data_IF_614513975505
#
_entry.id   IF_614513975505
#
_cell.length_a   1.000
_cell.length_b   1.000
_cell.length_c   1.000
_cell.angle_alpha   90.00
_cell.angle_beta   90.00
_cell.angle_gamma   90.00
#
_symmetry.space_group_name_H-M   'P 1'
#
loop_
_entity.id
_entity.type
_entity.pdbx_description
1 polymer ?
#
# COMPACT_ATOMS: atom_id res chain seq x y z
N UNK A 1 -8.08 13.41 52.46
CA UNK A 1 -7.66 12.53 52.04
C UNK A 1 -8.82 12.77 50.67
N UNK A 2 -9.36 13.48 50.71
CA UNK A 2 -10.03 13.72 49.36
C UNK A 2 -9.23 14.45 47.90
N UNK A 3 -8.33 15.10 48.64
CA UNK A 3 -7.52 16.44 47.76
C UNK A 3 -6.43 15.45 47.12
N UNK A 4 -6.34 14.40 47.96
CA UNK A 4 -5.03 13.10 47.37
C UNK A 4 -5.80 12.47 46.54
N UNK A 5 -6.85 12.10 46.63
CA UNK A 5 -7.80 10.96 45.34
C UNK A 5 -7.80 11.44 44.20
N UNK A 6 -8.50 12.96 44.19
CA UNK A 6 -8.51 14.03 43.18
C UNK A 6 -7.42 14.46 42.03
N UNK A 7 -6.64 14.26 42.96
CA UNK A 7 -4.93 13.95 42.32
C UNK A 7 -4.23 13.52 41.21
N UNK A 8 -4.40 12.30 42.21
CA UNK A 8 -4.15 11.06 41.83
C UNK A 8 -4.92 10.37 40.42
N UNK A 9 -6.60 10.97 40.58
CA UNK A 9 -7.39 10.74 39.23
C UNK A 9 -6.70 11.55 38.38
N UNK A 10 -6.67 12.73 38.68
CA UNK A 10 -6.02 13.60 37.41
C UNK A 10 -5.04 13.13 36.89
N UNK A 11 -3.90 12.92 37.50
CA UNK A 11 -2.57 12.22 37.18
C UNK A 11 -3.11 11.26 36.17
N UNK A 12 -3.62 10.36 37.18
CA UNK A 12 -3.64 9.00 36.13
C UNK A 12 -4.56 9.35 34.84
N UNK A 13 -5.68 9.80 34.45
CA UNK A 13 -6.14 10.36 33.39
C UNK A 13 -4.89 11.37 32.11
N UNK A 14 -4.16 12.01 33.13
CA UNK A 14 -3.06 12.61 32.15
C UNK A 14 -2.39 11.47 31.34
N UNK A 15 -1.45 10.56 32.22
CA UNK A 15 -0.75 9.67 31.68
C UNK A 15 -1.35 8.26 30.88
N UNK A 16 -3.09 8.25 30.84
CA UNK A 16 -3.75 7.51 29.87
C UNK A 16 -3.83 8.10 28.38
N UNK A 17 -3.81 9.85 28.58
CA UNK A 17 -3.83 10.06 27.50
C UNK A 17 -2.49 10.25 26.50
N UNK A 18 -1.44 10.33 27.33
CA UNK A 18 -0.73 10.31 26.82
C UNK A 18 0.20 9.05 25.78
N UNK A 19 -0.36 8.27 26.98
CA UNK A 19 -0.23 6.69 25.94
C UNK A 19 -1.46 6.32 24.92
N UNK A 20 -2.65 6.74 25.15
CA UNK A 20 -3.69 6.68 23.77
C UNK A 20 -2.61 7.58 22.99
N UNK A 21 -2.12 8.68 22.77
CA UNK A 21 -2.10 9.09 21.63
C UNK A 21 -0.74 8.97 20.96
N UNK A 22 0.69 8.22 21.77
CA UNK A 22 1.35 7.15 21.18
C UNK A 22 1.10 6.56 20.81
N UNK A 23 -0.11 5.83 21.07
CA UNK A 23 -0.56 4.84 20.34
C UNK A 23 -1.40 4.82 19.01
N UNK A 24 -2.10 5.75 19.15
CA UNK A 24 -2.58 6.71 18.54
C UNK A 24 -1.66 6.60 17.02
N UNK A 25 -0.34 7.32 17.12
CA UNK A 25 0.59 7.16 16.24
C UNK A 25 1.17 6.35 15.50
N UNK A 26 1.45 5.53 16.64
CA UNK A 26 2.07 4.07 16.09
C UNK A 26 0.77 3.50 15.09
N UNK A 27 -0.29 3.62 15.05
CA UNK A 27 -1.40 2.88 14.95
C UNK A 27 -1.59 4.20 13.55
N UNK A 28 -1.31 4.86 12.92
CA UNK A 28 -1.35 5.43 11.97
C UNK A 28 -0.20 5.38 11.28
N UNK A 29 1.16 5.45 11.36
CA UNK A 29 2.39 4.92 10.88
C UNK A 29 1.99 3.42 10.72
N UNK A 30 1.48 2.35 11.50
CA UNK A 30 1.25 1.19 10.36
C UNK A 30 0.48 1.25 9.54
N UNK A 31 -0.87 2.15 9.40
CA UNK A 31 -1.76 1.51 8.37
C UNK A 31 -1.85 2.67 7.44
N UNK A 32 -0.67 3.22 7.16
CA UNK A 32 -0.07 4.39 6.15
C UNK A 32 1.04 3.08 5.52
N UNK A 33 2.06 2.49 6.28
CA UNK A 33 2.73 1.09 5.87
C UNK A 33 1.88 0.08 5.11
N UNK A 34 0.95 -0.29 5.72
CA UNK A 34 -0.05 -1.12 5.05
C UNK A 34 -0.41 -0.91 4.13
N UNK A 35 -0.72 0.17 3.52
CA UNK A 35 -1.38 0.60 2.23
C UNK A 35 -0.16 1.40 1.54
N UNK A 36 1.12 1.09 2.04
CA UNK A 36 1.89 1.53 0.85
C UNK A 36 2.27 -0.07 0.32
N UNK A 37 1.96 -1.28 1.23
CA UNK A 37 2.41 -2.28 0.97
C UNK A 37 1.72 -3.29 0.27
N UNK A 38 0.05 -2.20 0.67
CA UNK A 38 -0.34 -3.17 -0.49
C UNK A 38 -0.82 -2.19 -1.56
N UNK A 39 0.02 -1.35 -2.05
CA UNK A 39 0.27 -0.59 -3.50
C UNK A 39 1.19 -1.40 -4.23
N UNK A 40 2.24 -1.84 -3.30
CA UNK A 40 3.50 -2.69 -3.68
C UNK A 40 3.03 -3.71 -4.47
N UNK A 41 2.27 -4.24 -3.77
CA UNK A 41 1.45 -6.06 -3.98
C UNK A 41 1.15 -5.86 -5.58
N UNK A 42 0.21 -4.66 -5.55
CA UNK A 42 -0.58 -5.08 -6.83
C UNK A 42 0.75 -4.43 -8.04
N UNK A 43 1.29 -3.69 -8.10
CA UNK A 43 2.45 -3.66 -9.02
C UNK A 43 3.44 -4.37 -9.46
N UNK A 44 3.40 -5.40 -7.92
CA UNK A 44 4.20 -6.41 -8.04
C UNK A 44 3.58 -7.93 -8.90
N UNK A 45 2.39 -7.83 -8.60
CA UNK A 45 1.31 -9.08 -8.93
C UNK A 45 0.98 -7.92 -10.78
N UNK A 46 0.92 -6.90 -11.39
CA UNK A 46 1.08 -6.38 -12.67
C UNK A 46 2.26 -6.50 -13.40
N UNK A 47 3.18 -6.53 -12.95
CA UNK A 47 4.66 -6.71 -13.48
C UNK A 47 4.84 -8.51 -14.00
N UNK A 48 4.56 -8.99 -12.84
CA UNK A 48 4.57 -10.36 -13.08
C UNK A 48 3.07 -11.01 -13.88
N UNK A 49 2.16 -10.52 -14.12
CA UNK A 49 1.28 -10.67 -15.60
C UNK A 49 1.67 -10.60 -16.37
N UNK A 50 2.22 -9.17 -16.75
CA UNK A 50 2.68 -8.81 -17.59
C UNK A 50 3.51 -9.70 -18.32
N UNK A 51 4.92 -10.15 -17.83
CA UNK A 51 6.19 -11.27 -18.18
C UNK A 51 5.57 -13.10 -18.29
N UNK A 52 4.41 -12.79 -17.54
CA UNK A 52 3.52 -14.27 -17.95
C UNK A 52 2.66 -13.98 -19.33
N UNK A 53 2.07 -13.00 -19.73
CA UNK A 53 1.36 -12.52 -20.87
C UNK A 53 2.32 -12.85 -21.68
N UNK A 54 3.80 -12.17 -21.91
CA UNK A 54 4.98 -12.10 -22.93
C UNK A 54 5.13 -13.81 -23.10
N UNK A 55 5.61 -14.57 -22.28
CA UNK A 55 5.82 -15.76 -21.51
C UNK A 55 4.93 -16.83 -22.94
N UNK A 56 3.87 -16.71 -22.80
CA UNK A 56 2.39 -17.45 -22.92
C UNK A 56 2.21 -16.76 -24.45
N UNK A 57 2.50 -16.10 -25.04
CA UNK A 57 2.42 -15.59 -26.27
C UNK A 57 3.40 -15.85 -27.16
N UNK A 58 4.54 -15.85 -26.64
CA UNK A 58 5.78 -16.36 -27.37
C UNK A 58 5.59 -17.89 -27.36
N UNK A 59 5.70 -18.74 -25.97
CA UNK A 59 5.63 -19.83 -26.12
C UNK A 59 4.40 -20.80 -26.68
N UNK A 60 3.42 -20.47 -26.35
CA UNK A 60 2.07 -21.39 -26.49
C UNK A 60 1.52 -20.60 -28.20
N UNK A 61 2.00 -19.30 -28.29
CA UNK A 61 0.72 -18.84 -29.54
C UNK A 61 2.02 -18.50 -30.90
N UNK A 62 3.51 -19.08 -30.27
CA UNK A 62 4.49 -18.35 -31.05
C UNK A 62 4.65 -17.04 -32.06
N UNK A 63 4.22 -16.26 -31.28
CA UNK A 63 3.77 -14.85 -31.74
C UNK A 63 5.90 -14.34 -31.29
N UNK A 64 5.68 -13.34 -32.52
CA UNK A 64 7.19 -12.87 -32.34
C UNK A 64 7.25 -11.31 -32.38
N UNK A 65 8.07 -10.31 -32.50
CA UNK A 65 8.02 -9.41 -32.55
C UNK A 65 8.34 -9.06 -33.58
N UNK A 66 7.16 -7.95 -34.47
CA UNK A 66 7.51 -7.36 -35.67
C UNK A 66 8.27 -6.42 -36.20
N UNK A 67 9.22 -7.25 -37.35
CA UNK A 67 10.16 -5.85 -37.45
C UNK A 67 9.92 -4.85 -38.63
N UNK A 68 8.49 -4.87 -39.28
CA UNK A 68 8.28 -3.51 -39.96
C UNK A 68 6.70 -3.46 -39.71
N UNK A 69 6.57 -2.04 -39.33
CA UNK A 69 4.97 -1.91 -38.59
C UNK A 69 4.81 -0.26 -39.58
N UNK A 70 3.54 -0.56 -40.39
CA UNK A 70 2.80 0.58 -40.84
C UNK A 70 1.82 1.02 -40.26
N UNK A 71 2.05 2.24 -39.65
CA UNK A 71 0.86 3.20 -38.93
C UNK A 71 -0.43 2.97 -40.17
N UNK A 72 -1.26 2.75 -40.13
CA UNK A 72 -2.67 3.20 -40.89
C UNK A 72 -3.28 4.34 -39.92
N UNK A 73 -3.16 6.01 -40.47
CA UNK A 73 -3.37 6.95 -39.53
C UNK A 73 -4.86 6.95 -40.78
N UNK A 74 -5.73 6.69 -39.68
CA UNK A 74 -7.27 6.66 -39.86
C UNK A 74 -7.20 8.47 -40.49
N UNK A 75 -8.07 8.66 -41.51
CA UNK A 75 -8.13 10.14 -42.25
C UNK A 75 -9.58 10.93 -41.46
N UNK A 76 -9.47 11.93 -41.51
CA UNK A 76 -10.36 12.28 -40.53
C UNK A 76 -11.66 12.50 -40.96
#
# INVERSE_FOLDING_TARGET
MIATTAIAVAVSKHRSRALLDAQQELSWERDRLKTEWAQLQLEEAALAAHGRVERVARERLDMREPTDFVAVQEAP
#
